data_IF_819467318045
#
_entry.id   IF_819467318045
#
_cell.length_a   1.000
_cell.length_b   1.000
_cell.length_c   1.000
_cell.angle_alpha   90.00
_cell.angle_beta   90.00
_cell.angle_gamma   90.00
#
_symmetry.space_group_name_H-M   'P 1'
#
loop_
_entity.id
_entity.type
_entity.pdbx_description
1 polymer ?
#
# COMPACT_ATOMS: atom_id res chain seq x y z
N UNK A 1 3.37 36.04 20.73
CA UNK A 1 1.89 36.61 20.34
C UNK A 1 2.17 36.67 19.52
N UNK A 2 1.52 35.51 18.85
CA UNK A 2 1.40 35.51 17.40
C UNK A 2 0.05 36.28 16.96
N UNK A 3 0.16 37.23 16.64
CA UNK A 3 -0.80 38.09 16.33
C UNK A 3 -2.35 37.43 15.70
N UNK A 4 -2.71 37.93 16.43
CA UNK A 4 -4.87 37.68 16.07
C UNK A 4 -4.64 37.31 14.64
N UNK A 5 -4.52 38.27 13.58
CA UNK A 5 -4.88 38.15 12.42
C UNK A 5 -4.26 37.09 11.51
N UNK A 6 -3.03 36.18 12.27
CA UNK A 6 -2.33 34.78 11.45
C UNK A 6 -2.79 33.72 12.11
N UNK A 7 -3.77 33.87 12.79
CA UNK A 7 -4.46 32.19 13.35
C UNK A 7 -5.93 32.76 12.54
N UNK A 8 -6.39 33.96 12.36
CA UNK A 8 -7.70 34.24 11.71
C UNK A 8 -7.26 33.55 10.23
N UNK A 9 -6.05 34.31 9.47
CA UNK A 9 -6.10 33.99 8.14
C UNK A 9 -5.90 32.50 7.91
N UNK A 10 -4.99 31.43 8.62
CA UNK A 10 -4.82 30.34 8.68
C UNK A 10 -6.22 29.05 8.87
N UNK A 11 -7.24 29.62 9.76
CA UNK A 11 -8.30 29.27 9.64
C UNK A 11 -9.76 29.69 8.74
N UNK A 12 -9.48 30.78 7.63
CA UNK A 12 -9.97 31.01 6.88
C UNK A 12 -9.53 30.20 5.44
N UNK A 13 -8.04 30.27 5.38
CA UNK A 13 -7.62 29.01 4.23
C UNK A 13 -8.11 27.78 4.61
N UNK A 14 -8.18 27.19 5.83
CA UNK A 14 -8.07 25.83 5.98
C UNK A 14 -9.59 25.92 5.48
N UNK A 15 -10.89 26.78 6.12
CA UNK A 15 -12.18 26.60 6.21
C UNK A 15 -12.41 26.45 4.71
N UNK A 16 -11.74 27.54 3.74
CA UNK A 16 -11.89 27.41 2.27
C UNK A 16 -11.35 26.46 1.27
N UNK A 17 -10.25 25.71 1.59
CA UNK A 17 -9.65 24.53 1.06
C UNK A 17 -10.62 23.25 2.01
N UNK A 18 -11.55 23.31 2.68
CA UNK A 18 -12.49 22.48 3.04
C UNK A 18 -13.44 22.26 2.34
N UNK A 19 -13.77 23.59 2.58
CA UNK A 19 -15.05 23.89 0.99
C UNK A 19 -15.16 23.92 -0.11
N UNK A 20 -13.67 23.60 -0.31
CA UNK A 20 -13.74 23.23 -2.26
C UNK A 20 -13.52 21.87 -2.53
N UNK A 21 -12.67 21.47 -1.47
CA UNK A 21 -13.06 19.58 -1.47
C UNK A 21 -14.61 19.30 -1.54
N UNK A 22 -15.21 19.53 -0.67
CA UNK A 22 -16.19 18.96 -0.29
C UNK A 22 -17.14 19.23 -1.52
N UNK A 23 -17.24 20.74 -2.47
CA UNK A 23 -18.18 20.96 -3.57
C UNK A 23 -17.48 20.06 -4.64
N UNK A 24 -16.15 19.89 -5.09
CA UNK A 24 -15.81 18.72 -5.76
C UNK A 24 -16.23 17.81 -5.84
N UNK A 25 -16.45 17.06 -4.80
CA UNK A 25 -16.73 15.80 -4.57
C UNK A 25 -18.49 15.79 -4.86
N UNK A 26 -19.01 16.37 -4.51
CA UNK A 26 -20.90 16.74 -5.10
C UNK A 26 -20.81 16.53 -6.46
N UNK A 27 -19.71 17.03 -7.62
CA UNK A 27 -19.77 17.51 -8.82
C UNK A 27 -19.89 15.76 -9.37
N UNK A 28 -19.47 15.10 -9.36
CA UNK A 28 -19.14 13.61 -9.95
C UNK A 28 -20.37 13.19 -10.62
N UNK A 29 -20.29 12.62 -11.97
CA UNK A 29 -21.45 12.03 -12.30
C UNK A 29 -21.51 10.34 -11.60
N UNK A 30 -22.61 9.29 -11.62
CA UNK A 30 -22.38 8.20 -11.26
C UNK A 30 -21.08 7.78 -12.60
N UNK A 31 -21.43 7.86 -13.97
CA UNK A 31 -20.78 7.46 -14.68
C UNK A 31 -19.01 7.85 -15.03
N UNK A 32 -18.79 9.02 -14.09
CA UNK A 32 -17.25 9.29 -14.17
C UNK A 32 -16.57 8.03 -12.66
N UNK A 33 -17.59 8.18 -11.80
CA UNK A 33 -17.07 7.53 -10.62
C UNK A 33 -17.27 6.30 -11.42
N UNK A 34 -17.81 5.62 -11.63
CA UNK A 34 -17.40 3.98 -12.43
C UNK A 34 -16.45 3.92 -13.55
N UNK A 35 -16.05 5.24 -14.63
CA UNK A 35 -14.68 5.13 -15.13
C UNK A 35 -13.57 5.07 -14.36
N UNK A 36 -13.46 5.88 -12.66
CA UNK A 36 -12.33 5.89 -12.31
C UNK A 36 -12.33 4.69 -11.49
N UNK A 37 -13.41 3.87 -11.14
CA UNK A 37 -13.17 2.77 -10.64
C UNK A 37 -12.60 1.96 -11.52
N UNK A 38 -12.62 1.40 -12.30
CA UNK A 38 -12.50 1.04 -14.19
C UNK A 38 -11.12 1.00 -13.99
N UNK A 39 -10.58 2.42 -14.07
CA UNK A 39 -9.31 2.41 -13.82
C UNK A 39 -8.07 1.79 -12.65
N UNK A 40 -8.44 2.07 -11.87
CA UNK A 40 -8.18 1.91 -10.63
C UNK A 40 -8.26 0.46 -10.62
N UNK A 41 -9.14 -0.32 -10.86
CA UNK A 41 -9.10 -1.93 -10.69
C UNK A 41 -8.37 -2.36 -12.13
N UNK A 42 -8.34 -1.97 -12.99
CA UNK A 42 -7.19 -2.02 -14.21
C UNK A 42 -5.78 -1.90 -13.64
N UNK A 43 -5.55 -0.81 -13.08
CA UNK A 43 -3.95 -0.59 -12.54
C UNK A 43 -3.78 -1.52 -11.21
N UNK A 44 -4.84 -2.21 -10.60
CA UNK A 44 -4.33 -3.17 -9.05
C UNK A 44 -3.92 -4.41 -9.89
N UNK A 45 -4.85 -4.58 -10.94
CA UNK A 45 -4.23 -5.60 -11.58
C UNK A 45 -2.82 -6.30 -12.69
N UNK A 46 -2.54 -5.30 -12.68
CA UNK A 46 -0.96 -4.95 -13.26
C UNK A 46 0.02 -5.14 -11.95
N UNK A 47 -0.06 -4.15 -10.91
CA UNK A 47 0.47 -4.31 -9.70
C UNK A 47 0.05 -4.69 -8.42
N UNK A 48 0.42 -5.93 -8.64
CA UNK A 48 0.10 -6.98 -7.71
C UNK A 48 0.47 -6.53 -5.96
N UNK A 49 -0.38 -6.71 -5.08
CA UNK A 49 0.00 -5.52 -3.26
C UNK A 49 -0.34 -4.22 -3.58
N UNK A 50 -0.93 -3.80 -4.44
CA UNK A 50 -1.73 -2.33 -4.38
C UNK A 50 -2.88 -2.76 -3.68
N UNK A 51 -3.13 -2.18 -2.28
CA UNK A 51 -4.51 -1.86 -1.63
C UNK A 51 -5.03 -0.98 -2.29
N UNK A 52 -6.60 -0.53 -1.88
CA UNK A 52 -8.00 -0.06 -1.64
C UNK A 52 -8.52 0.12 -0.35
N UNK A 53 -8.95 1.14 -0.09
CA UNK A 53 -9.83 1.29 1.02
C UNK A 53 -10.52 0.47 2.07
N UNK A 54 -11.38 -0.82 0.97
CA UNK A 54 -11.37 -1.91 1.56
C UNK A 54 -10.75 -3.33 1.66
N UNK A 55 -9.35 -3.25 1.51
CA UNK A 55 -8.77 -4.23 1.98
C UNK A 55 -7.99 -4.09 3.26
N UNK A 56 -8.63 -5.60 3.20
CA UNK A 56 -8.62 -6.21 5.01
C UNK A 56 -7.43 -6.22 5.22
N UNK A 57 -7.24 -6.15 6.90
CA UNK A 57 -6.21 -6.82 7.57
C UNK A 57 -4.92 -7.73 6.89
N UNK A 58 -5.66 -8.75 6.67
CA UNK A 58 -5.49 -10.34 6.33
C UNK A 58 -5.06 -10.05 5.03
N UNK A 59 -5.54 -9.93 3.88
CA UNK A 59 -4.74 -9.49 2.68
C UNK A 59 -3.95 -8.21 2.33
N UNK A 60 -3.25 -7.15 3.65
CA UNK A 60 -2.65 -6.87 3.37
C UNK A 60 -1.17 -7.03 3.97
N UNK A 61 -1.72 -8.68 4.94
CA UNK A 61 -0.31 -9.13 5.72
C UNK A 61 0.18 -10.20 4.89
N UNK A 62 -0.54 -10.75 4.12
CA UNK A 62 -0.68 -11.60 3.22
C UNK A 62 0.59 -11.24 2.30
N UNK A 63 0.15 -9.92 1.56
CA UNK A 63 1.04 -8.92 0.94
C UNK A 63 2.44 -8.78 1.04
N UNK A 64 2.28 -7.91 2.70
CA UNK A 64 3.41 -8.17 3.14
C UNK A 64 4.05 -9.34 3.14
N UNK A 65 3.95 -9.95 3.91
CA UNK A 65 4.47 -11.36 4.25
C UNK A 65 5.38 -12.29 2.75
N UNK A 66 4.49 -11.97 1.64
CA UNK A 66 5.09 -12.48 0.03
C UNK A 66 5.83 -11.96 -0.38
N UNK A 67 5.82 -10.28 -0.08
CA UNK A 67 6.82 -9.36 -0.70
C UNK A 67 8.39 -9.82 0.12
N UNK A 68 8.42 -9.81 1.53
CA UNK A 68 9.33 -9.81 2.35
C UNK A 68 9.83 -11.24 2.24
N UNK A 69 8.96 -12.69 1.95
CA UNK A 69 9.77 -13.99 1.37
C UNK A 69 10.66 -13.73 0.26
N UNK A 70 9.95 -12.98 -0.87
CA UNK A 70 10.24 -12.92 -2.36
C UNK A 70 11.72 -12.04 -2.63
N UNK A 71 11.73 -11.04 -1.47
CA UNK A 71 12.77 -10.12 -0.77
C UNK A 71 14.52 -11.00 -0.38
N UNK A 72 13.48 -11.56 0.51
CA UNK A 72 14.77 -13.83 0.96
C UNK A 72 15.30 -13.52 -0.20
N UNK A 73 14.53 -13.93 -0.87
CA UNK A 73 15.41 -15.30 -2.29
C UNK A 73 16.16 -14.59 -3.15
N UNK A 74 15.30 -13.22 -3.79
CA UNK A 74 16.17 -12.27 -4.07
C UNK A 74 17.39 -11.58 -3.97
N UNK A 75 17.85 -11.70 -2.46
CA UNK A 75 19.24 -11.20 -1.77
C UNK A 75 19.64 -12.39 -1.67
N UNK A 76 20.86 -12.34 -2.03
CA UNK A 76 22.03 -13.81 -1.54
C UNK A 76 22.64 -13.42 -0.35
N UNK A 77 22.77 -12.57 -0.23
CA UNK A 77 23.32 -11.84 1.64
C UNK A 77 22.08 -12.37 2.06
N UNK A 78 20.64 -11.63 2.10
CA UNK A 78 19.91 -12.52 3.35
C UNK A 78 19.68 -13.80 3.32
N UNK A 79 19.65 -14.82 2.17
CA UNK A 79 19.34 -16.50 2.26
C UNK A 79 20.50 -16.74 3.01
N UNK A 80 21.90 -16.06 2.79
CA UNK A 80 22.82 -17.24 3.48
C UNK A 80 22.78 -16.63 5.02
N UNK A 81 22.47 -15.25 5.11
CA UNK A 81 22.28 -14.95 6.87
C UNK A 81 21.49 -16.23 7.89
N UNK A 82 20.26 -16.50 6.78
CA UNK A 82 19.16 -17.81 7.05
C UNK A 82 19.62 -18.86 7.34
N UNK A 83 20.20 -19.27 6.32
CA UNK A 83 21.13 -20.77 6.30
C UNK A 83 21.63 -20.64 7.11
N UNK A 84 22.63 -19.76 7.99
CA UNK A 84 23.69 -19.92 8.95
C UNK A 84 23.00 -20.01 10.29
N UNK A 85 22.16 -18.69 10.52
CA UNK A 85 21.21 -19.15 11.52
C UNK A 85 20.32 -20.59 12.09
N UNK A 86 19.74 -20.69 10.85
CA UNK A 86 18.96 -22.04 10.95
C UNK A 86 19.87 -23.45 11.12
N UNK A 87 21.04 -23.47 10.56
CA UNK A 87 21.61 -23.71 9.90
C UNK A 87 21.47 -25.31 9.31
N UNK A 88 20.96 -24.64 7.73
CA UNK A 88 20.40 -25.60 7.29
C UNK A 88 21.40 -25.27 5.63
N UNK A 89 20.98 -25.93 4.20
CA UNK A 89 21.54 -25.80 3.28
C UNK A 89 20.60 -24.39 3.06
N UNK A 90 21.43 -23.52 1.62
CA UNK A 90 20.73 -22.58 1.36
C UNK A 90 19.41 -22.91 0.47
N UNK A 91 19.58 -24.00 -0.34
CA UNK A 91 18.50 -24.51 -1.03
C UNK A 91 17.36 -24.55 -0.44
N UNK A 92 17.86 -25.41 0.57
CA UNK A 92 16.03 -25.40 1.35
C UNK A 92 15.76 -24.62 2.01
N UNK A 93 16.31 -23.48 2.53
CA UNK A 93 15.53 -21.96 2.85
C UNK A 93 15.20 -21.88 1.75
N UNK A 94 15.48 -21.70 0.60
CA UNK A 94 15.25 -20.94 -0.70
C UNK A 94 13.38 -21.93 -1.24
N UNK A 95 13.95 -22.88 -0.86
CA UNK A 95 12.40 -24.07 -1.05
C UNK A 95 11.89 -23.52 0.05
N UNK A 96 11.91 -23.28 0.70
CA UNK A 96 10.83 -23.19 1.88
C UNK A 96 10.33 -21.62 1.80
N UNK A 97 10.96 -20.65 1.14
CA UNK A 97 10.18 -19.25 0.99
C UNK A 97 9.76 -19.20 -0.13
N UNK A 98 10.12 -20.31 -1.31
CA UNK A 98 9.09 -20.52 -2.42
C UNK A 98 7.61 -21.30 -2.08
N UNK A 99 7.73 -22.33 -1.83
CA UNK A 99 6.54 -23.15 -1.16
C UNK A 99 5.46 -22.35 -0.55
N UNK A 100 5.35 -21.51 0.53
CA UNK A 100 4.23 -20.62 0.95
C UNK A 100 3.38 -20.11 0.24
N UNK A 101 4.06 -19.37 -1.19
CA UNK A 101 2.55 -19.28 -2.56
C UNK A 101 1.49 -20.36 -2.64
N UNK A 102 1.58 -21.39 -1.94
CA UNK A 102 0.51 -21.94 -2.29
C UNK A 102 -0.63 -22.32 -0.74
N UNK A 103 -1.37 -21.57 -1.11
CA UNK A 103 -2.45 -21.07 -0.06
C UNK A 103 -3.56 -20.91 -1.13
#
# INVERSE_FOLDING_TARGET
YLSSSYIRNITRQYKFYKKGIYFFTEKMSTFDRFNIHAQLEHLQSKYQGSGHADTTRWEWLTNIHRDTLASHVGHYSRLAYFAIAENEPIAKIRYRCLQVKTI
#
